data_IF_924249888725
#
_entry.id   IF_924249888725
#
_cell.length_a   1.000
_cell.length_b   1.000
_cell.length_c   1.000
_cell.angle_alpha   90.00
_cell.angle_beta   90.00
_cell.angle_gamma   90.00
#
_symmetry.space_group_name_H-M   'P 1'
#
loop_
_entity.id
_entity.type
_entity.pdbx_description
1 polymer ?
#
# COMPACT_ATOMS: atom_id res chain seq x y z
N UNK A 1 8.17 -1.83 5.81
CA UNK A 1 8.25 -0.42 6.50
C UNK A 1 8.07 0.69 5.81
N UNK A 2 7.10 1.71 5.67
CA UNK A 2 6.89 2.85 5.22
C UNK A 2 7.86 3.29 4.74
N UNK A 3 8.25 3.96 3.80
CA UNK A 3 9.35 5.34 3.20
C UNK A 3 8.72 6.50 2.81
N UNK A 4 8.90 7.64 2.48
CA UNK A 4 8.37 8.54 2.26
C UNK A 4 8.65 8.71 0.78
N UNK A 5 7.65 9.05 0.21
CA UNK A 5 7.19 9.32 -1.11
C UNK A 5 6.90 10.69 -1.46
N UNK A 6 7.46 11.05 -2.91
CA UNK A 6 6.84 12.49 -3.24
C UNK A 6 5.57 12.19 -3.71
N UNK A 7 4.90 13.47 -3.08
CA UNK A 7 3.70 13.47 -4.30
C UNK A 7 3.34 15.03 -4.48
N UNK A 8 2.80 15.48 -5.41
CA UNK A 8 2.71 17.01 -6.09
C UNK A 8 1.80 17.70 -5.21
N UNK A 9 1.13 17.15 -4.51
CA UNK A 9 -0.24 17.94 -3.72
C UNK A 9 0.33 18.27 -2.07
N UNK A 10 1.28 17.05 -1.90
CA UNK A 10 1.11 17.47 0.09
C UNK A 10 2.95 16.80 0.14
N UNK A 11 3.62 16.99 -0.56
CA UNK A 11 5.16 17.14 -0.57
C UNK A 11 5.43 15.71 -0.22
N UNK A 12 6.43 15.05 0.79
CA UNK A 12 6.76 13.51 1.01
C UNK A 12 5.80 12.84 2.04
N UNK A 13 5.09 12.28 1.73
CA UNK A 13 4.21 11.41 2.59
C UNK A 13 4.48 10.10 2.62
N UNK A 14 4.35 9.24 3.96
CA UNK A 14 4.49 8.37 4.19
C UNK A 14 3.94 6.92 3.17
N UNK A 15 4.51 6.00 2.79
CA UNK A 15 3.70 4.74 1.89
C UNK A 15 4.29 3.32 2.57
N UNK A 16 3.65 2.12 2.36
CA UNK A 16 3.92 1.13 2.48
C UNK A 16 3.57 0.59 3.91
N UNK A 17 4.13 -0.90 3.58
CA UNK A 17 3.62 -2.26 4.94
C UNK A 17 4.42 -1.61 6.08
N UNK A 18 3.50 -1.14 7.39
CA UNK A 18 3.89 -1.09 8.48
C UNK A 18 4.15 -2.35 9.04
N UNK A 19 3.61 -3.16 9.04
CA UNK A 19 3.85 -4.53 9.74
C UNK A 19 4.36 -5.79 8.64
N UNK A 20 5.63 -6.67 8.71
CA UNK A 20 6.13 -7.38 8.28
C UNK A 20 4.80 -8.96 8.20
N UNK A 21 4.25 -8.80 8.95
CA UNK A 21 3.54 -10.38 9.12
C UNK A 21 2.36 -10.15 8.49
N UNK A 22 1.69 -8.60 8.06
CA UNK A 22 0.55 -8.65 7.16
C UNK A 22 0.36 -7.90 5.81
N UNK A 23 -0.20 -8.31 4.79
CA UNK A 23 -0.73 -8.08 3.83
C UNK A 23 -1.10 -6.21 3.89
N UNK A 24 -1.23 -5.58 4.88
CA UNK A 24 -1.89 -4.24 4.79
C UNK A 24 -0.75 -2.62 4.94
N UNK A 25 -0.95 -1.90 4.13
CA UNK A 25 -0.30 -0.70 3.28
C UNK A 25 -0.99 0.85 4.17
N UNK A 26 -0.11 1.27 4.41
CA UNK A 26 -0.26 2.89 4.68
C UNK A 26 -0.27 3.74 3.99
N UNK A 27 -0.74 4.75 3.47
CA UNK A 27 -0.56 6.23 2.33
C UNK A 27 -0.89 7.36 3.55
N UNK A 28 -0.21 7.73 4.34
CA UNK A 28 -0.43 8.56 5.29
C UNK A 28 -1.68 7.80 6.24
N UNK A 29 -2.26 8.67 6.28
CA UNK A 29 -3.94 8.24 6.79
C UNK A 29 -4.42 7.35 6.49
N UNK A 30 -4.15 7.11 4.92
CA UNK A 30 -5.18 5.93 4.25
C UNK A 30 -4.68 4.47 4.23
N UNK A 31 -5.23 3.46 5.22
CA UNK A 31 -4.95 2.22 5.08
C UNK A 31 -5.89 0.89 4.01
N UNK A 32 -5.23 0.10 3.54
CA UNK A 32 -5.82 -0.10 2.50
C UNK A 32 -4.94 -1.79 2.51
N UNK A 33 -5.44 -3.01 2.25
CA UNK A 33 -4.96 -4.19 1.71
C UNK A 33 -3.96 -3.90 0.95
N UNK A 34 -2.90 -4.00 0.81
CA UNK A 34 -2.13 -4.33 -0.81
C UNK A 34 -2.80 -5.38 -1.64
N UNK A 35 -3.64 -6.57 -1.28
CA UNK A 35 -4.11 -7.08 -2.03
C UNK A 35 -5.45 -6.64 -2.61
N UNK A 36 -6.02 -5.31 -2.23
CA UNK A 36 -7.01 -5.04 -2.91
C UNK A 36 -6.62 -3.76 -3.74
N UNK A 37 -5.47 -2.94 -3.44
CA UNK A 37 -4.42 -1.70 -4.21
C UNK A 37 -4.06 -2.33 -5.25
N UNK A 38 -3.42 -4.13 -5.32
CA UNK A 38 -3.08 -4.48 -6.50
C UNK A 38 -4.22 -4.98 -7.57
N UNK A 39 -5.72 -5.21 -7.31
CA UNK A 39 -6.40 -5.79 -7.62
C UNK A 39 -7.33 -4.38 -8.45
N UNK A 40 -7.25 -3.22 -7.68
CA UNK A 40 -7.41 -2.06 -8.33
C UNK A 40 -6.51 -1.51 -9.27
N UNK A 41 -5.35 -1.94 -9.27
CA UNK A 41 -4.26 -1.51 -10.02
C UNK A 41 -4.72 -2.04 -11.44
N UNK A 42 -4.66 -3.38 -11.23
CA UNK A 42 -5.03 -4.63 -12.20
C UNK A 42 -6.47 -4.61 -13.18
N UNK A 43 -7.56 -3.12 -12.60
CA UNK A 43 -8.69 -3.02 -13.27
C UNK A 43 -8.28 -1.78 -13.65
N UNK A 44 -7.77 -0.70 -13.32
CA UNK A 44 -6.98 0.25 -14.43
C UNK A 44 -6.05 0.53 -14.99
N UNK A 45 -5.19 -0.57 -15.12
CA UNK A 45 -4.18 -1.10 -16.12
C UNK A 45 -4.97 -1.72 -17.34
N UNK A 46 -5.99 -2.02 -17.21
CA UNK A 46 -6.99 -3.02 -18.71
C UNK A 46 -7.54 -2.04 -18.98
N UNK A 47 -8.12 -0.48 -18.39
CA UNK A 47 -8.77 0.78 -18.68
C UNK A 47 -8.26 0.83 -20.26
N UNK A 48 -9.39 1.98 -21.45
CA UNK A 48 -9.13 2.00 -22.47
C UNK A 48 -7.84 3.12 -22.62
N UNK A 49 -7.15 3.55 -23.21
CA UNK A 49 -6.20 4.08 -23.24
C UNK A 49 -6.33 5.68 -23.50
N UNK A 50 -5.82 6.40 -23.53
CA UNK A 50 -6.04 8.10 -23.50
C UNK A 50 -7.52 8.79 -23.00
N UNK A 51 -7.87 7.42 -21.91
CA UNK A 51 -9.46 7.91 -21.34
C UNK A 51 -9.12 7.92 -19.58
N UNK A 52 -10.08 9.31 -19.37
CA UNK A 52 -9.85 9.42 -17.52
C UNK A 52 -10.68 8.34 -17.16
N UNK A 53 -9.84 7.55 -16.21
CA UNK A 53 -10.00 6.27 -15.42
C UNK A 53 -10.51 7.36 -14.12
N UNK A 54 -11.67 6.64 -13.71
CA UNK A 54 -12.20 6.93 -12.22
C UNK A 54 -12.74 5.68 -11.72
N UNK A 55 -12.20 5.03 -10.63
CA UNK A 55 -12.76 4.29 -9.62
C UNK A 55 -13.00 4.57 -8.17
N UNK A 56 -13.25 3.83 -7.62
CA UNK A 56 -13.44 3.65 -6.20
C UNK A 56 -12.74 2.47 -5.51
N UNK A 57 -12.35 3.12 -4.61
CA UNK A 57 -11.32 2.16 -3.93
C UNK A 57 -11.56 2.25 -2.39
N UNK A 58 -11.89 1.06 -1.59
CA UNK A 58 -12.21 1.07 -0.81
C UNK A 58 -11.48 1.30 0.77
N UNK A 59 -11.15 2.17 1.67
CA UNK A 59 -9.93 2.46 2.43
C UNK A 59 -10.52 2.47 3.75
N UNK A 60 -9.81 2.23 4.73
CA UNK A 60 -9.53 2.86 6.41
C UNK A 60 -8.98 4.08 6.18
N UNK A 61 -9.42 5.53 6.74
CA UNK A 61 -9.23 6.29 6.61
C UNK A 61 -9.14 6.72 8.47
N UNK A 62 -8.01 6.70 9.33
CA UNK A 62 -7.54 7.02 10.72
C UNK A 62 -7.61 8.37 10.72
N UNK A 63 -8.14 8.91 11.56
CA UNK A 63 -7.84 9.74 12.76
C UNK A 63 -6.59 9.62 12.74
N UNK A 64 -5.68 10.59 13.04
CA UNK A 64 -4.39 10.71 13.69
C UNK A 64 -4.16 10.06 15.20
N UNK A 65 -5.33 10.75 16.04
CA UNK A 65 -4.83 10.47 17.17
C UNK A 65 -5.02 8.60 17.11
N UNK A 66 -5.67 7.70 16.39
CA UNK A 66 -5.87 6.29 16.56
C UNK A 66 -4.39 5.41 15.64
N UNK A 67 -4.22 6.68 15.06
CA UNK A 67 -3.05 5.32 14.44
C UNK A 67 -2.20 4.87 14.81
N UNK A 68 -1.72 5.65 15.85
CA UNK A 68 -0.65 4.89 16.68
C UNK A 68 0.93 5.27 15.87
N UNK A 69 1.58 4.78 17.33
CA UNK A 69 3.33 5.68 17.02
C UNK A 69 4.02 3.88 16.41
N UNK A 70 4.64 4.15 15.30
CA UNK A 70 5.25 2.90 14.69
C UNK A 70 6.36 2.19 14.81
N UNK A 71 7.27 3.78 15.40
CA UNK A 71 8.45 3.42 16.09
C UNK A 71 8.43 2.90 17.41
N UNK A 72 7.56 3.32 18.35
CA UNK A 72 7.37 3.11 19.48
C UNK A 72 6.59 1.56 19.41
N UNK A 73 5.95 1.25 18.43
CA UNK A 73 5.36 0.05 18.40
C UNK A 73 6.43 -1.24 17.72
N UNK A 74 7.24 -0.96 16.85
CA UNK A 74 8.58 -1.68 16.72
C UNK A 74 9.30 -1.92 17.55
N UNK A 75 9.41 -1.32 18.35
CA UNK A 75 10.19 -1.59 19.77
C UNK A 75 9.59 -2.04 21.03
N UNK A 76 8.22 -2.23 20.79
CA UNK A 76 7.22 -2.31 21.58
C UNK A 76 6.94 -1.75 23.29
N UNK A 77 7.77 -0.60 23.21
CA UNK A 77 7.18 0.54 24.52
C UNK A 77 5.99 1.60 24.66
N UNK A 78 5.50 1.14 22.74
CA UNK A 78 4.07 1.83 22.76
C UNK A 78 2.96 1.10 21.81
N UNK A 79 2.02 0.71 22.27
CA UNK A 79 1.44 -0.22 21.65
C UNK A 79 -0.23 0.09 21.78
N UNK A 80 -0.08 1.17 21.56
CA UNK A 80 -1.62 2.21 21.92
C UNK A 80 -2.20 2.24 20.17
N UNK A 81 -3.10 2.91 19.79
CA UNK A 81 -3.49 2.87 18.31
C UNK A 81 -3.72 1.79 17.84
N UNK A 82 -3.97 1.97 15.91
CA UNK A 82 -4.32 0.61 15.47
C UNK A 82 -2.79 -0.05 15.13
N UNK A 83 -1.22 0.70 14.82
CA UNK A 83 -0.56 -0.11 14.31
C UNK A 83 -0.49 -0.37 15.85
N UNK A 84 -0.70 0.12 17.49
CA UNK A 84 0.47 -0.44 18.49
C UNK A 84 -0.60 -1.67 18.27
N UNK A 85 -2.20 -1.89 18.04
CA UNK A 85 -3.01 -3.09 18.55
C UNK A 85 -2.12 -4.19 17.32
N UNK A 86 -2.05 -4.13 16.14
CA UNK A 86 -1.34 -4.64 15.02
C UNK A 86 -0.18 -5.51 15.99
N UNK A 87 0.70 -4.45 16.27
CA UNK A 87 2.09 -4.94 16.92
C UNK A 87 2.39 -5.95 18.13
N UNK A 88 0.78 -5.81 18.58
CA UNK A 88 0.56 -6.47 19.91
C UNK A 88 0.08 -7.84 19.27
N UNK A 89 -0.42 -8.28 18.38
CA UNK A 89 -0.64 -9.53 17.96
C UNK A 89 1.05 -10.12 16.92
N UNK A 90 1.09 -8.90 16.18
CA UNK A 90 2.48 -9.27 15.37
C UNK A 90 3.68 -8.68 15.67
N UNK A 91 4.13 -9.18 16.81
CA UNK A 91 5.45 -8.52 17.53
C UNK A 91 6.52 -8.14 15.69
N UNK A 92 7.51 -7.32 15.96
CA UNK A 92 8.71 -6.95 15.24
C UNK A 92 9.63 -8.24 15.57
N UNK A 93 9.95 -9.30 14.60
CA UNK A 93 11.06 -10.24 15.76
C UNK A 93 12.34 -9.34 15.84
N UNK A 94 12.67 -10.93 16.84
CA UNK A 94 14.17 -10.04 17.33
C UNK A 94 15.25 -10.52 16.36
N UNK A 95 15.07 -11.32 15.63
CA UNK A 95 16.04 -11.92 14.60
C UNK A 95 16.25 -11.59 13.51
N UNK A 96 17.09 -10.69 13.47
CA UNK A 96 17.23 -9.66 11.90
C UNK A 96 17.16 -10.64 10.39
N UNK A 97 17.09 -11.83 10.75
CA UNK A 97 17.27 -12.96 9.04
C UNK A 97 15.62 -13.08 9.27
N UNK A 98 14.86 -13.04 9.94
CA UNK A 98 13.18 -12.57 10.18
C UNK A 98 12.73 -11.73 9.27
N UNK A 99 13.43 -10.07 9.54
CA UNK A 99 13.04 -9.11 8.42
C UNK A 99 12.82 -9.28 7.65
N UNK A 100 11.74 -9.67 6.91
CA UNK A 100 11.48 -10.07 5.67
C UNK A 100 9.76 -9.71 5.68
N UNK A 101 9.23 -9.32 4.65
CA UNK A 101 7.95 -9.31 4.48
C UNK A 101 7.30 -10.68 4.27
N UNK A 102 6.22 -10.75 5.39
CA UNK A 102 5.66 -12.24 4.94
C UNK A 102 4.76 -12.36 3.54
N UNK A 103 4.92 -13.51 2.53
CA UNK A 103 3.96 -13.24 1.27
C UNK A 103 2.48 -13.80 1.60
N UNK A 104 2.71 -14.76 2.77
CA UNK A 104 1.07 -15.08 3.05
C UNK A 104 0.62 -13.84 3.96
N UNK A 105 0.62 -12.62 4.14
CA UNK A 105 0.44 -11.74 5.16
C UNK A 105 -1.27 -11.17 4.31
N UNK A 106 -1.68 -11.97 3.49
CA UNK A 106 -3.39 -11.48 3.13
C UNK A 106 -3.98 -13.02 3.98
N UNK A 107 -3.26 -14.04 4.42
CA UNK A 107 -4.00 -14.56 4.75
C UNK A 107 -4.57 -14.68 6.55
N UNK A 108 -4.21 -13.61 7.08
CA UNK A 108 -4.31 -12.99 8.30
C UNK A 108 -5.33 -11.23 8.03
N UNK A 109 -5.80 -11.52 6.84
CA UNK A 109 -6.82 -10.22 6.51
C UNK A 109 -8.06 -10.11 7.35
N UNK A 110 -8.45 -11.31 7.99
CA UNK A 110 -9.54 -11.36 8.93
C UNK A 110 -9.89 -10.69 10.08
N UNK A 111 -8.71 -11.33 10.79
CA UNK A 111 -7.95 -11.19 11.75
C UNK A 111 -7.82 -9.27 11.87
N UNK A 112 -6.75 -9.20 10.74
CA UNK A 112 -6.51 -7.79 10.86
C UNK A 112 -7.40 -6.43 10.96
N UNK A 113 -8.49 -7.06 9.57
CA UNK A 113 -9.97 -6.03 9.48
C UNK A 113 -10.55 -6.21 10.33
N UNK A 114 -10.87 -7.10 11.65
CA UNK A 114 -11.36 -6.99 13.02
C UNK A 114 -10.07 -6.18 13.59
N UNK A 115 -9.69 -5.88 13.48
CA UNK A 115 -8.84 -4.85 14.52
C UNK A 115 -8.50 -3.54 14.04
N UNK A 116 -8.41 -3.21 13.09
CA UNK A 116 -8.99 -2.04 11.98
C UNK A 116 -10.07 -1.09 12.23
N UNK A 117 -11.43 -2.03 12.12
CA UNK A 117 -12.75 -1.47 12.35
C UNK A 117 -12.81 -1.09 13.39
N UNK A 118 -12.29 -1.59 14.54
CA UNK A 118 -11.96 -0.61 15.63
C UNK A 118 -12.23 0.77 16.21
N UNK A 119 -10.67 1.14 14.74
CA UNK A 119 -10.09 2.68 15.01
C UNK A 119 -10.66 3.54 13.37
N UNK A 120 -11.34 2.60 12.72
CA UNK A 120 -11.91 3.46 11.61
C UNK A 120 -13.14 2.54 10.87
N UNK A 121 -13.88 3.52 10.27
CA UNK A 121 -14.68 2.91 9.67
C UNK A 121 -14.28 3.05 7.90
N UNK A 122 -15.02 1.51 7.40
CA UNK A 122 -14.54 1.78 5.99
C UNK A 122 -15.15 3.10 5.39
N UNK A 123 -14.20 3.62 4.58
CA UNK A 123 -14.89 4.80 3.63
C UNK A 123 -14.43 4.54 2.08
N UNK A 124 -15.15 5.38 1.08
CA UNK A 124 -15.11 4.81 -0.21
C UNK A 124 -14.06 6.34 -0.47
N UNK A 125 -13.09 6.19 -1.61
CA UNK A 125 -12.24 7.35 -2.09
C UNK A 125 -12.21 6.97 -3.80
N UNK A 126 -12.51 8.26 -4.37
CA UNK A 126 -11.81 8.43 -5.32
C UNK A 126 -10.86 8.47 -6.02
N UNK A 127 -10.17 7.28 -6.69
CA UNK A 127 -8.96 7.20 -7.71
C UNK A 127 -9.28 7.54 -8.88
N UNK A 128 -8.15 8.73 -9.52
CA UNK A 128 -8.90 9.18 -10.96
C UNK A 128 -7.08 9.12 -11.56
N UNK A 129 -7.55 8.17 -12.59
CA UNK A 129 -5.69 8.84 -13.41
C UNK A 129 -6.16 9.31 -14.46
N UNK A 130 -5.38 10.37 -14.81
CA UNK A 130 -5.82 11.32 -15.63
C UNK A 130 -4.60 11.15 -17.04
N UNK A 131 -4.46 10.53 -17.57
CA UNK A 131 -3.56 9.97 -18.82
C UNK A 131 -2.98 10.96 -19.41
N UNK A 132 -3.38 12.22 -19.92
CA UNK A 132 -3.13 13.24 -20.63
C UNK A 132 -1.92 14.15 -19.81
N UNK A 133 -2.12 14.21 -18.11
CA UNK A 133 -1.40 14.83 -17.51
C UNK A 133 -0.40 14.27 -16.93
N UNK A 134 -0.69 12.18 -17.50
CA UNK A 134 0.26 11.35 -16.50
C UNK A 134 -0.20 11.85 -15.15
N UNK A 135 -1.22 12.19 -14.42
CA UNK A 135 -0.94 11.53 -13.23
C UNK A 135 -2.45 11.08 -12.70
N UNK A 136 -1.90 10.20 -11.31
CA UNK A 136 -2.83 9.75 -10.32
C UNK A 136 -3.25 10.50 -9.11
N UNK A 137 -4.88 10.64 -9.13
CA UNK A 137 -5.15 10.85 -7.02
C UNK A 137 -6.17 10.02 -6.92
N UNK A 138 -5.11 9.62 -5.66
CA UNK A 138 -5.80 8.77 -4.80
C UNK A 138 -6.32 9.08 -3.75
N UNK A 139 -8.00 9.70 -3.51
CA UNK A 139 -8.16 10.92 -2.47
C UNK A 139 -7.52 12.05 -2.76
N UNK A 140 -7.31 11.84 -2.08
CA UNK A 140 -6.33 13.77 -1.83
C UNK A 140 -5.29 14.10 -2.59
N UNK A 141 -4.69 12.80 -2.24
CA UNK A 141 -2.63 12.86 -2.41
C UNK A 141 -3.10 12.39 -4.20
N UNK A 142 -2.11 13.12 -4.91
CA UNK A 142 -1.70 13.45 -6.14
C UNK A 142 -0.29 12.86 -6.69
N UNK A 143 -0.09 12.05 -7.54
CA UNK A 143 1.11 11.71 -7.82
C UNK A 143 1.33 12.19 -9.37
N UNK A 144 2.30 11.93 -10.00
CA UNK A 144 2.67 11.86 -11.48
C UNK A 144 2.51 10.24 -11.44
N UNK A 145 3.18 10.00 -12.61
CA UNK A 145 3.57 8.34 -13.17
C UNK A 145 4.71 7.90 -12.25
N UNK A 146 5.81 8.90 -12.52
CA UNK A 146 7.03 8.69 -11.77
C UNK A 146 6.77 8.12 -10.62
N UNK A 147 6.20 8.89 -9.58
CA UNK A 147 6.15 8.71 -8.60
C UNK A 147 4.57 7.59 -7.84
N UNK A 148 4.46 7.51 -8.88
CA UNK A 148 3.48 5.96 -8.40
C UNK A 148 3.86 4.75 -9.18
N UNK A 149 4.80 5.29 -9.36
CA UNK A 149 5.59 3.95 -10.44
C UNK A 149 6.59 3.25 -9.18
N UNK A 150 7.29 4.53 -8.08
CA UNK A 150 7.68 4.63 -7.48
C UNK A 150 7.26 3.55 -6.40
N UNK A 151 6.08 3.73 -6.07
CA UNK A 151 5.25 2.97 -5.21
C UNK A 151 5.09 1.36 -5.07
N UNK A 152 4.67 1.06 -6.73
CA UNK A 152 4.43 0.14 -7.79
C UNK A 152 5.61 -1.17 -7.03
N UNK A 153 6.81 -0.38 -7.40
CA UNK A 153 8.05 -1.22 -7.53
C UNK A 153 7.97 -1.26 -5.95
N UNK A 154 8.05 -0.52 -5.52
CA UNK A 154 8.27 -0.33 -3.41
C UNK A 154 6.93 -2.04 -3.20
N UNK A 155 6.09 -2.27 -3.83
CA UNK A 155 5.14 -3.27 -3.83
C UNK A 155 6.19 -4.58 -4.37
N UNK A 156 6.11 -4.42 -5.46
CA UNK A 156 6.94 -5.80 -5.85
C UNK A 156 7.88 -6.09 -5.47
N UNK A 157 8.82 -5.19 -4.78
CA UNK A 157 9.95 -5.81 -4.13
C UNK A 157 9.63 -6.30 -2.08
N UNK A 158 8.78 -5.74 -2.07
CA UNK A 158 8.07 -6.21 -0.78
C UNK A 158 8.59 -4.80 -0.03
N UNK A 159 8.56 -3.95 -0.41
CA UNK A 159 8.81 -2.85 0.17
C UNK A 159 10.62 -3.18 0.75
N UNK A 160 10.72 -2.44 1.74
CA UNK A 160 12.07 -2.64 3.25
C UNK A 160 11.35 -3.37 3.97
N UNK A 161 11.55 -4.53 4.27
CA UNK A 161 12.60 -5.38 3.90
C UNK A 161 13.12 -6.11 3.08
N UNK A 162 12.19 -6.74 2.30
CA UNK A 162 11.63 -7.27 0.76
C UNK A 162 10.81 -8.55 1.40
N UNK A 163 10.50 -9.26 0.38
CA UNK A 163 9.49 -10.71 0.35
C UNK A 163 10.55 -11.83 1.26
N UNK A 164 10.04 -12.30 1.87
CA UNK A 164 10.45 -13.60 2.59
C UNK A 164 10.70 -14.36 1.46
N UNK A 165 12.21 -15.09 1.68
CA UNK A 165 12.62 -16.11 0.23
C UNK A 165 12.18 -15.33 -0.93
N UNK A 166 12.22 -14.56 -1.29
CA UNK A 166 12.23 -13.77 -2.41
C UNK A 166 10.68 -13.84 -3.29
N UNK A 167 9.94 -14.24 -2.71
CA UNK A 167 8.72 -15.14 -2.62
C UNK A 167 7.42 -13.90 -3.17
N UNK A 168 7.15 -13.86 -4.45
CA UNK A 168 5.69 -12.47 -4.18
C UNK A 168 4.37 -13.40 -4.28
N UNK A 169 3.65 -12.86 -3.65
CA UNK A 169 2.38 -13.16 -3.53
C UNK A 169 1.49 -12.93 -5.02
N UNK A 170 0.54 -13.66 -5.31
CA UNK A 170 -0.21 -14.12 -6.33
C UNK A 170 -0.51 -12.40 -7.01
N UNK A 171 -1.23 -11.98 -6.20
CA UNK A 171 -1.35 -10.49 -6.54
C UNK A 171 -0.83 -9.51 -7.08
N UNK A 172 0.59 -9.58 -6.06
CA UNK A 172 1.84 -8.66 -7.10
C UNK A 172 2.49 -9.21 -8.07
N UNK A 173 2.23 -10.28 -8.66
CA UNK A 173 2.60 -10.95 -9.50
C UNK A 173 1.90 -10.47 -10.91
N UNK A 174 -0.02 -10.74 -10.63
CA UNK A 174 -0.91 -10.24 -11.61
C UNK A 174 -0.71 -8.91 -11.64
N UNK A 175 -0.43 -7.80 -10.63
CA UNK A 175 -0.42 -6.03 -11.02
C UNK A 175 0.60 -6.58 -11.94
N UNK A 176 2.11 -6.46 -12.05
CA UNK A 176 3.00 -6.43 -12.20
C UNK A 176 2.72 -6.64 -13.67
N UNK A 177 1.89 -7.94 -14.00
CA UNK A 177 1.59 -8.37 -15.24
C UNK A 177 0.44 -7.29 -16.59
N UNK A 178 -0.18 -7.01 -15.55
CA UNK A 178 -1.14 -5.98 -15.98
C UNK A 178 -0.72 -4.89 -16.28
N UNK A 179 -0.21 -4.23 -15.78
CA UNK A 179 0.85 -3.27 -15.48
C UNK A 179 1.42 -3.33 -17.03
N UNK A 180 2.33 -4.10 -17.21
CA UNK A 180 3.66 -4.24 -18.17
C UNK A 180 3.18 -4.64 -19.39
N UNK A 181 1.72 -5.24 -19.66
CA UNK A 181 0.72 -5.10 -20.94
C UNK A 181 -0.02 -4.28 -21.38
N UNK A 182 -0.68 -2.97 -20.31
CA UNK A 182 -1.24 -2.22 -20.01
C UNK A 182 -1.35 -1.13 -21.38
N UNK A 183 -2.13 -0.37 -21.69
CA UNK A 183 -1.77 0.11 -23.18
C UNK A 183 -1.80 2.00 -22.83
N UNK A 184 -2.41 1.77 -21.40
CA UNK A 184 -2.82 2.94 -20.36
C UNK A 184 -1.24 4.13 -20.59
N UNK A 185 -1.22 5.09 -21.27
CA UNK A 185 -0.20 5.77 -21.24
C UNK A 185 0.46 6.47 -19.76
N UNK A 186 -0.39 5.98 -18.69
CA UNK A 186 0.18 6.75 -17.35
C UNK A 186 0.74 5.11 -17.18
N UNK A 187 0.54 3.84 -17.32
CA UNK A 187 1.75 3.13 -16.67
C UNK A 187 2.91 2.46 -17.64
N UNK A 188 3.02 3.11 -18.70
CA UNK A 188 4.44 2.82 -19.46
C UNK A 188 6.02 3.32 -19.02
N UNK A 189 6.03 2.71 -19.31
CA UNK A 189 7.76 2.50 -18.73
C UNK A 189 8.03 2.17 -16.88
N UNK A 190 6.78 1.79 -16.53
CA UNK A 190 6.64 1.61 -15.08
C UNK A 190 8.09 0.64 -15.01
N UNK A 191 9.11 0.76 -14.22
CA UNK A 191 10.21 -0.30 -13.92
C UNK A 191 9.37 -0.53 -12.95
N UNK A 192 10.09 -2.37 -13.07
CA UNK A 192 10.06 -3.11 -11.88
C UNK A 192 11.34 -3.66 -11.08
N UNK A 193 12.01 -3.12 -10.43
CA UNK A 193 13.64 -3.76 -10.46
C UNK A 193 13.50 -4.97 -9.15
#
# INVERSE_FOLDING_TARGET
MPLMFKSLSHGEIPFGFFNIEIDMILLDNYFFFASDMAAHVVKMAAEEPNTVCTKEWDVYVLDEAQIGNLLGAISGVDLRGFIGEVYSRFPFPCDPDEFKQNPDGCARRELVEEIVRRYATRSRIAVVIEPNTKTIRIGQYLFDDEGFHHLLNYLWIGGYPRWKADTRPAYIIEMKRAVEISRCPFFRNTAFD
#
